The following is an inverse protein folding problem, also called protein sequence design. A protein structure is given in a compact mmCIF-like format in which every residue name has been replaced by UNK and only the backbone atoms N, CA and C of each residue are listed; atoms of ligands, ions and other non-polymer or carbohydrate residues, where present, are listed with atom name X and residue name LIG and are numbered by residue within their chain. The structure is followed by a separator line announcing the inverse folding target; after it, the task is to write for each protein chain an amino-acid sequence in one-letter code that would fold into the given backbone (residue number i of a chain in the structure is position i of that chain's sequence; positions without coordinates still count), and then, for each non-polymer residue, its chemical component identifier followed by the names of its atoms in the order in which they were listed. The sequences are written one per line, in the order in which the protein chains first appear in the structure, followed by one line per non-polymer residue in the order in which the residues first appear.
data_IF_349122945023
#
_entry.id   IF_349122945023
#
_cell.length_a   1.000
_cell.length_b   1.000
_cell.length_c   1.000
_cell.angle_alpha   90.00
_cell.angle_beta   90.00
_cell.angle_gamma   90.00
#
_symmetry.space_group_name_H-M   'P 1'
#
loop_
_entity.id
_entity.type
_entity.pdbx_description
1 polymer ?
#
# COMPACT_ATOMS: atom_id res chain seq x y z
N UNK A 1 13.05 -7.92 -5.10
CA UNK A 1 12.16 -8.23 -5.47
C UNK A 1 10.52 -7.94 -5.18
N UNK A 2 10.76 -8.63 -4.03
CA UNK A 2 8.82 -8.80 -2.98
C UNK A 2 8.60 -7.32 -2.56
N UNK A 3 9.74 -6.39 -2.39
CA UNK A 3 9.51 -4.97 -1.38
C UNK A 3 9.08 -4.15 -2.21
N UNK A 4 9.69 -4.71 -3.94
CA UNK A 4 8.73 -3.20 -4.32
C UNK A 4 7.11 -3.94 -4.82
N UNK A 5 6.43 -5.06 -5.57
CA UNK A 5 5.21 -5.49 -5.34
C UNK A 5 4.59 -4.70 -3.88
N UNK A 6 4.70 -5.10 -2.82
CA UNK A 6 4.39 -4.15 -1.93
C UNK A 6 4.57 -3.05 -1.93
N UNK A 7 5.14 -2.14 -2.06
CA UNK A 7 5.29 -1.07 -2.54
C UNK A 7 3.77 -0.21 -3.47
N UNK A 8 4.24 -0.83 -4.62
CA UNK A 8 2.83 -0.47 -5.76
C UNK A 8 1.77 -0.94 -5.40
N UNK A 9 1.83 -2.06 -4.42
CA UNK A 9 0.45 -2.38 -3.31
C UNK A 9 -0.12 -1.21 -3.08
N UNK A 10 0.71 -0.68 -2.13
CA UNK A 10 0.50 0.58 -1.61
C UNK A 10 -0.13 1.87 -2.12
N UNK A 11 0.14 2.19 -3.47
CA UNK A 11 0.26 3.07 -4.15
C UNK A 11 -1.01 2.82 -4.71
N UNK A 12 -1.55 1.56 -5.70
CA UNK A 12 -2.84 0.94 -6.19
C UNK A 12 -3.34 1.11 -5.52
N UNK A 13 -3.46 0.55 -3.66
CA UNK A 13 -4.45 0.71 -2.99
C UNK A 13 -5.04 2.07 -2.59
N UNK A 14 -4.03 2.98 -2.54
CA UNK A 14 -4.55 4.45 -1.94
C UNK A 14 -4.50 4.88 -2.84
N UNK A 15 -5.05 4.93 -4.04
CA UNK A 15 -5.69 5.46 -5.59
C UNK A 15 -6.95 5.23 -5.31
N UNK A 16 -7.21 3.85 -5.14
CA UNK A 16 -8.76 2.97 -5.53
C UNK A 16 -9.24 3.50 -4.26
N UNK A 17 -8.51 2.92 -2.79
CA UNK A 17 -9.69 3.10 -1.07
C UNK A 17 -9.16 4.06 -0.48
N UNK A 18 -8.29 4.63 -0.56
CA UNK A 18 -8.13 6.04 -0.16
C UNK A 18 -7.10 6.29 1.52
N UNK A 19 -7.66 4.65 1.52
CA UNK A 19 -7.04 4.55 3.53
C UNK A 19 -6.21 3.06 2.99
N UNK A 20 -5.53 2.48 3.85
CA UNK A 20 -4.72 1.48 3.70
C UNK A 20 -4.35 0.94 5.54
N UNK A 21 -4.62 -0.35 5.73
CA UNK A 21 -4.04 -0.80 7.29
C UNK A 21 -2.95 -1.87 6.68
N UNK A 22 -2.30 -2.37 8.36
CA UNK A 22 -1.57 -3.33 7.98
C UNK A 22 -2.30 -4.64 8.14
N UNK A 23 -3.58 -4.93 8.42
CA UNK A 23 -4.21 -5.70 8.07
C UNK A 23 -4.45 -5.87 6.77
N UNK A 24 -4.75 -5.13 6.10
CA UNK A 24 -4.80 -5.31 4.22
C UNK A 24 -3.57 -6.19 4.04
N UNK A 25 -2.88 -5.67 4.20
CA UNK A 25 -1.12 -6.19 4.32
C UNK A 25 -1.04 -7.72 3.92
N UNK A 26 -1.63 -8.11 5.76
CA UNK A 26 -1.13 -9.07 6.50
C UNK A 26 -2.17 -10.14 5.21
N UNK A 27 -3.02 -10.07 5.55
CA UNK A 27 -4.27 -10.84 4.58
C UNK A 27 -3.90 -10.88 3.58
N UNK A 28 -3.56 -10.35 2.37
CA UNK A 28 -3.28 -9.94 1.11
C UNK A 28 -1.95 -10.58 0.76
N UNK A 29 -0.86 -10.64 2.00
CA UNK A 29 0.35 -11.40 1.58
C UNK A 29 0.72 -12.63 2.27
N UNK A 30 0.30 -13.08 3.29
CA UNK A 30 0.70 -13.68 4.57
C UNK A 30 1.86 -13.14 5.23
N UNK A 31 2.06 -12.16 5.27
CA UNK A 31 3.18 -10.95 5.96
C UNK A 31 2.67 -10.94 7.55
N UNK A 32 3.76 -11.30 8.60
CA UNK A 32 3.69 -10.96 9.92
C UNK A 32 3.06 -9.29 9.84
N UNK A 33 2.68 -8.81 11.45
CA UNK A 33 2.58 -7.45 10.99
C UNK A 33 3.73 -6.75 11.46
N UNK A 34 4.90 -7.30 12.03
CA UNK A 34 6.16 -5.95 11.75
C UNK A 34 6.55 -5.72 10.49
N UNK A 35 6.54 -6.90 9.71
CA UNK A 35 6.75 -7.27 8.24
C UNK A 35 6.11 -5.78 7.21
N UNK A 36 4.96 -5.51 7.63
CA UNK A 36 3.83 -5.07 7.13
C UNK A 36 4.15 -3.39 7.44
N UNK A 37 4.42 -3.16 8.71
CA UNK A 37 4.90 -1.99 9.62
C UNK A 37 6.15 -1.62 8.93
N UNK A 38 7.03 -2.34 8.75
CA UNK A 38 8.01 -1.84 7.76
C UNK A 38 7.93 -1.43 6.74
N UNK A 39 7.43 -1.65 5.99
CA UNK A 39 6.81 -1.86 4.72
C UNK A 39 6.10 -0.30 4.83
N UNK A 40 5.08 0.14 5.42
CA UNK A 40 4.38 1.46 5.73
C UNK A 40 6.02 2.26 5.94
N UNK A 41 6.52 1.93 6.91
CA UNK A 41 7.77 2.97 7.27
C UNK A 41 8.66 3.04 6.02
N UNK A 42 9.25 2.33 5.50
CA UNK A 42 9.86 2.83 3.98
C UNK A 42 8.83 3.26 2.59
N UNK A 43 7.86 3.07 3.17
CA UNK A 43 7.29 3.86 1.85
C UNK A 43 6.99 5.42 1.99
N UNK A 44 6.66 5.54 3.57
CA UNK A 44 6.95 7.18 4.39
C UNK A 44 7.97 7.96 3.89
N UNK A 45 8.79 7.18 4.46
CA UNK A 45 10.39 7.07 3.87
C UNK A 45 10.31 7.86 2.61
N UNK A 46 10.04 7.45 1.56
CA UNK A 46 10.22 7.58 -0.04
C UNK A 46 9.44 8.84 -0.32
N UNK A 47 8.22 9.10 0.78
CA UNK A 47 7.68 10.32 0.13
C UNK A 47 6.58 10.16 1.27
N UNK A 48 6.96 11.27 1.86
CA UNK A 48 6.09 11.21 3.70
C UNK A 48 4.97 12.33 3.22
N UNK A 49 4.40 12.62 2.14
CA UNK A 49 2.91 13.39 1.90
C UNK A 49 2.10 12.62 0.97
N UNK A 50 2.03 11.27 0.94
CA UNK A 50 1.80 10.22 0.01
C UNK A 50 0.22 9.57 0.80
N UNK A 51 0.93 9.55 2.44
CA UNK A 51 -0.09 9.07 3.72
C UNK A 51 0.36 9.77 4.86
N UNK A 52 -0.88 9.61 5.95
CA UNK A 52 -0.68 10.23 7.22
C UNK A 52 -1.43 9.08 7.80
N UNK A 53 -0.80 9.02 9.13
CA UNK A 53 -1.49 7.71 10.08
C UNK A 53 -2.73 8.81 10.38
N UNK A 54 -4.02 7.98 10.54
CA UNK A 54 -4.92 8.28 11.08
C UNK A 54 -5.17 7.52 12.71
N UNK A 55 -5.32 8.09 13.48
CA UNK A 55 -5.05 7.19 15.09
C UNK A 55 -6.45 6.77 15.12
N UNK A 56 -7.27 8.12 14.94
CA UNK A 56 -8.99 7.69 15.57
C UNK A 56 -9.28 6.10 14.27
N UNK A 57 -8.69 5.85 13.27
CA UNK A 57 -9.17 5.00 12.33
C UNK A 57 -8.23 3.90 12.53
N UNK A 58 -7.13 4.33 12.85
CA UNK A 58 -5.99 3.20 12.69
C UNK A 58 -5.67 2.44 11.61
N UNK A 59 -5.99 3.62 10.73
CA UNK A 59 -5.14 3.09 9.14
C UNK A 59 -4.10 4.65 8.76
N UNK A 60 -3.21 3.96 8.06
CA UNK A 60 -3.24 5.45 6.65
C UNK A 60 -4.14 5.32 6.02
N UNK A 61 -4.36 7.32 5.75
CA UNK A 61 -4.63 8.04 4.74
C UNK A 61 -4.04 7.99 3.66
N UNK A 62 -4.85 8.25 2.46
CA UNK A 62 -4.12 9.07 1.19
C UNK A 62 -4.02 10.62 1.31
N UNK A 63 -2.75 11.26 1.29
CA UNK A 63 -2.33 12.32 1.29
C UNK A 63 -2.79 13.19 -0.10
N UNK A 64 -2.92 14.53 0.04
CA UNK A 64 -3.43 15.40 -0.92
C UNK A 64 -2.58 15.61 -1.85
N UNK A 65 -1.63 15.60 -1.88
CA UNK A 65 -0.57 16.12 -2.87
C UNK A 65 0.00 14.88 -3.11
N UNK A 66 -1.03 13.58 -3.06
CA UNK A 66 -0.63 12.29 -3.36
C UNK A 66 0.10 11.76 -4.84
N UNK A 67 1.01 11.21 -4.75
CA UNK A 67 1.91 10.84 -6.11
C UNK A 67 2.26 8.95 -6.40
N UNK A 68 1.69 8.68 -7.30
CA UNK A 68 2.49 6.73 -7.16
C UNK A 68 3.37 6.50 -7.51
N UNK A 69 4.61 7.30 -6.98
CA UNK A 69 5.83 6.91 -7.48
C UNK A 69 6.39 5.35 -7.64
N UNK A 70 5.47 4.45 -6.72
CA UNK A 70 6.31 2.98 -7.11
C UNK A 70 5.40 2.42 -8.30
N UNK A 71 4.07 2.96 -8.45
CA UNK A 71 3.43 2.35 -9.22
C UNK A 71 3.45 2.86 -10.94
N UNK A 72 3.74 4.33 -10.53
CA UNK A 72 3.90 5.11 -11.57
C UNK A 72 2.31 5.03 -12.50
N UNK A 73 2.56 4.78 -13.91
CA UNK A 73 1.79 5.10 -14.90
C UNK A 73 0.80 3.48 -15.37
N UNK A 74 1.70 2.72 -14.54
CA UNK A 74 0.55 1.14 -14.34
C UNK A 74 -0.97 1.86 -13.68
N UNK A 75 -2.17 0.97 -14.12
CA UNK A 75 -3.14 1.00 -13.88
C UNK A 75 -3.50 0.28 -12.44
N UNK A 76 -3.81 1.48 -11.57
CA UNK A 76 -4.31 0.59 -9.90
C UNK A 76 -5.51 -0.15 -10.05
N UNK A 77 -6.45 -0.31 -10.72
CA UNK A 77 -7.16 -1.44 -10.35
C UNK A 77 -7.08 -2.69 -11.37
N UNK A 78 -6.13 -2.27 -12.72
CA UNK A 78 -4.93 -3.66 -13.48
C UNK A 78 -4.02 -4.68 -12.91
N UNK A 79 -3.54 -3.52 -11.77
CA UNK A 79 -2.49 -4.02 -10.84
C UNK A 79 -2.80 -4.57 -9.27
N UNK A 80 -4.15 -3.90 -9.30
CA UNK A 80 -4.71 -4.99 -7.96
C UNK A 80 -5.38 -6.17 -8.79
N UNK A 81 -5.97 -5.93 -9.91
CA UNK A 81 -6.49 -7.37 -10.39
C UNK A 81 -5.50 -8.64 -10.71
N UNK A 82 -4.51 -8.32 -11.02
CA UNK A 82 -3.48 -9.16 -11.15
C UNK A 82 -2.82 -10.28 -9.43
N UNK A 83 -2.68 -8.75 -8.85
CA UNK A 83 -2.47 -9.15 -7.09
C UNK A 83 -3.56 -10.18 -6.71
N UNK A 84 -4.60 -9.72 -7.04
CA UNK A 84 -5.84 -11.29 -6.70
C UNK A 84 -5.81 -12.29 -7.22
N UNK A 85 -5.23 -12.03 -8.57
CA UNK A 85 -4.76 -13.47 -9.45
C UNK A 85 -3.37 -14.43 -8.69
N UNK A 86 -2.45 -13.62 -8.30
CA UNK A 86 -1.71 -14.15 -7.90
C UNK A 86 -1.09 -14.51 -6.15
N UNK A 87 -2.13 -13.95 -5.49
CA UNK A 87 -1.98 -14.05 -4.17
C UNK A 87 -3.73 -13.96 -3.76
N UNK A 88 -3.70 -15.37 -4.27
CA UNK A 88 -5.27 -15.98 -4.04
C UNK A 88 -4.99 -16.47 -2.08
N UNK A 89 -6.25 -15.96 -1.81
CA UNK A 89 -6.05 -17.26 -0.14
C UNK A 89 -6.18 -18.76 -0.70
#
# INVERSE_FOLDING_TARGET
MLNNVLLKYIDAYLLIFGEINTHVMMQKFDICRAKASRVFTIYRKGRPTNMRYDSSRKCYVKGFVFEPIHLKDESATRFLAAIDTVFTD
#
